data_IF_945565005243
#
_entry.id   IF_945565005243
#
_cell.length_a   1.000
_cell.length_b   1.000
_cell.length_c   1.000
_cell.angle_alpha   90.00
_cell.angle_beta   90.00
_cell.angle_gamma   90.00
#
_symmetry.space_group_name_H-M   'P 1'
#
loop_
_entity.id
_entity.type
_entity.pdbx_description
1 polymer ?
#
# COMPACT_ATOMS: atom_id res chain seq x y z
N UNK A 1 4.57 -34.37 -33.31
CA UNK A 1 5.08 -33.12 -33.05
C UNK A 1 3.79 -32.36 -31.73
N UNK A 2 3.50 -33.18 -30.66
CA UNK A 2 2.46 -32.79 -30.49
C UNK A 2 2.94 -33.05 -28.66
N UNK A 3 4.18 -33.66 -28.43
CA UNK A 3 5.14 -33.29 -27.23
C UNK A 3 5.32 -32.39 -26.63
N UNK A 4 6.34 -31.07 -27.13
CA UNK A 4 6.39 -30.25 -27.77
C UNK A 4 5.52 -28.70 -26.94
N UNK A 5 4.46 -29.17 -27.48
CA UNK A 5 3.65 -27.97 -27.73
C UNK A 5 3.06 -28.06 -25.88
N UNK A 6 3.06 -29.31 -25.08
CA UNK A 6 2.88 -29.53 -23.78
C UNK A 6 3.63 -29.10 -22.88
N UNK A 7 5.28 -29.02 -23.27
CA UNK A 7 5.78 -28.07 -22.31
C UNK A 7 6.09 -26.62 -22.58
N UNK A 8 5.88 -26.16 -23.07
CA UNK A 8 5.38 -24.23 -23.89
C UNK A 8 4.22 -24.16 -22.96
N UNK A 9 3.25 -24.56 -22.73
CA UNK A 9 1.86 -24.33 -22.13
C UNK A 9 2.13 -24.13 -20.36
N UNK A 10 3.12 -24.98 -19.91
CA UNK A 10 3.61 -24.95 -18.97
C UNK A 10 4.36 -23.71 -18.02
N UNK A 11 5.14 -23.13 -19.24
CA UNK A 11 5.53 -22.04 -18.84
C UNK A 11 5.26 -20.53 -18.43
N UNK A 12 3.45 -20.73 -18.70
CA UNK A 12 3.36 -19.81 -18.43
C UNK A 12 2.11 -19.81 -17.48
N UNK A 13 2.16 -20.81 -16.74
CA UNK A 13 1.34 -20.62 -15.15
C UNK A 13 1.78 -20.11 -13.80
N UNK A 14 3.58 -19.29 -14.28
CA UNK A 14 3.86 -18.40 -13.03
C UNK A 14 3.73 -16.88 -12.93
N UNK A 15 2.61 -16.70 -13.91
CA UNK A 15 1.74 -14.91 -13.08
C UNK A 15 1.42 -15.48 -12.06
N UNK A 16 2.32 -14.88 -11.33
CA UNK A 16 2.50 -14.44 -9.68
C UNK A 16 1.44 -13.82 -9.53
N UNK A 17 0.15 -14.29 -9.39
CA UNK A 17 -1.08 -13.09 -8.63
C UNK A 17 -0.88 -13.02 -7.25
N UNK A 18 -0.26 -11.72 -7.58
CA UNK A 18 0.38 -11.14 -6.17
C UNK A 18 -1.21 -10.07 -6.10
N UNK A 19 -2.02 -10.91 -5.61
CA UNK A 19 -2.97 -10.46 -4.83
C UNK A 19 -2.73 -9.62 -3.54
N UNK A 20 -2.49 -8.66 -3.93
CA UNK A 20 -3.03 -7.07 -2.90
C UNK A 20 -4.42 -7.05 -2.55
N UNK A 21 -4.79 -7.59 -1.74
CA UNK A 21 -6.12 -7.68 -1.35
C UNK A 21 -6.94 -6.30 -1.13
N UNK A 22 -6.57 -5.08 -0.62
CA UNK A 22 -7.33 -3.80 -0.79
C UNK A 22 -5.73 -2.95 -0.70
N UNK A 23 -6.42 -2.29 -2.16
CA UNK A 23 -5.60 -0.87 -2.73
C UNK A 23 -6.35 0.56 -2.69
N UNK A 24 -6.12 1.40 -2.39
CA UNK A 24 -6.22 2.62 -2.32
C UNK A 24 -5.37 3.45 -2.67
N UNK A 25 -5.91 4.21 -3.60
CA UNK A 25 -5.07 5.44 -4.37
C UNK A 25 -5.61 6.51 -4.35
N UNK A 26 -4.87 7.99 -4.28
CA UNK A 26 -5.01 9.41 -3.90
C UNK A 26 -4.78 9.67 -5.27
N UNK A 27 -5.18 10.46 -6.33
CA UNK A 27 -4.62 11.10 -7.03
C UNK A 27 -4.68 12.91 -7.18
N UNK A 28 -3.61 13.19 -7.11
CA UNK A 28 -3.15 14.61 -7.39
C UNK A 28 -2.95 15.14 -8.86
N UNK A 29 -3.04 16.49 -9.45
CA UNK A 29 -2.40 16.68 -10.38
C UNK A 29 -1.10 16.69 -10.45
N UNK A 30 -0.33 16.20 -9.68
CA UNK A 30 1.15 15.72 -9.59
C UNK A 30 1.98 14.50 -9.04
N UNK A 31 1.16 13.81 -8.22
CA UNK A 31 1.51 12.59 -7.75
C UNK A 31 0.39 11.57 -7.53
N UNK A 32 0.19 10.34 -7.55
CA UNK A 32 0.04 9.42 -7.01
C UNK A 32 0.21 8.64 -5.97
N UNK A 33 -0.71 8.37 -4.64
CA UNK A 33 -0.38 8.23 -3.19
C UNK A 33 -1.00 6.50 -3.06
N UNK A 34 -0.81 5.67 -3.69
CA UNK A 34 -1.16 4.16 -3.36
C UNK A 34 -0.60 3.79 -2.22
N UNK A 35 -1.82 3.43 -1.05
CA UNK A 35 -1.67 2.36 -0.08
C UNK A 35 -2.12 1.11 -0.57
N UNK A 36 -1.27 -0.33 -0.02
CA UNK A 36 -1.72 -1.81 -0.34
C UNK A 36 -1.84 -2.31 0.89
N UNK A 37 -2.78 -2.69 1.57
CA UNK A 37 -3.14 -3.49 2.76
C UNK A 37 -3.15 -5.02 2.16
N UNK A 38 -2.23 -5.33 3.08
CA UNK A 38 -2.08 -7.18 2.95
C UNK A 38 -3.28 -7.96 3.81
N UNK A 39 -3.89 -9.10 3.81
CA UNK A 39 -4.54 -9.96 4.61
C UNK A 39 -3.82 -10.20 5.88
N UNK A 40 -4.83 -9.57 6.96
CA UNK A 40 -4.07 -10.40 8.28
C UNK A 40 -3.29 -11.70 8.19
N UNK A 41 -3.90 -12.54 7.36
CA UNK A 41 -3.75 -14.03 7.23
C UNK A 41 -2.90 -14.14 7.39
N UNK A 42 -2.33 -13.71 5.85
CA UNK A 42 -1.31 -14.27 4.95
C UNK A 42 0.26 -13.36 4.77
N UNK A 43 0.39 -12.43 6.33
CA UNK A 43 1.53 -11.30 6.62
C UNK A 43 2.46 -11.05 5.64
N UNK A 44 2.76 -10.46 4.46
CA UNK A 44 4.18 -9.71 4.05
C UNK A 44 4.29 -8.47 4.12
N UNK A 45 4.10 -7.36 4.87
CA UNK A 45 3.61 -5.43 5.10
C UNK A 45 2.62 -5.03 4.08
N UNK A 46 2.21 -4.12 4.94
CA UNK A 46 1.24 -2.77 4.46
C UNK A 46 2.27 -2.19 3.62
N UNK A 47 2.30 -1.28 2.49
CA UNK A 47 2.82 -0.55 1.88
C UNK A 47 2.22 0.52 1.29
N UNK A 48 3.23 2.11 1.57
CA UNK A 48 2.41 3.21 0.81
C UNK A 48 3.45 3.56 0.01
N UNK A 49 2.74 3.61 -1.17
CA UNK A 49 3.68 3.86 -2.47
C UNK A 49 3.90 5.79 -2.94
N UNK A 50 4.29 6.16 -3.45
CA UNK A 50 4.21 7.88 -3.97
C UNK A 50 4.97 7.27 -5.74
N UNK A 51 3.90 7.90 -6.99
CA UNK A 51 4.42 7.52 -7.89
C UNK A 51 4.02 9.40 -8.71
N UNK A 52 5.19 9.75 -9.27
CA UNK A 52 4.79 10.47 -10.41
C UNK A 52 5.37 10.57 -11.71
N UNK A 53 4.29 10.08 -12.98
CA UNK A 53 4.56 9.74 -13.66
C UNK A 53 5.01 8.08 -13.85
N UNK A 54 6.73 8.00 -14.23
CA UNK A 54 6.42 6.63 -14.50
C UNK A 54 7.87 6.06 -13.36
N UNK A 55 7.98 6.90 -12.29
CA UNK A 55 9.09 7.08 -11.06
C UNK A 55 8.05 6.80 -10.04
N UNK A 56 8.46 5.62 -8.87
CA UNK A 56 7.88 5.09 -8.02
C UNK A 56 9.08 5.33 -6.63
N UNK A 57 7.96 5.57 -5.33
CA UNK A 57 9.29 5.96 -3.69
C UNK A 57 8.08 4.69 -3.36
N UNK A 58 8.16 3.72 -2.71
CA UNK A 58 8.11 2.84 -1.73
C UNK A 58 8.33 3.87 0.39
N UNK A 59 7.26 4.65 0.39
CA UNK A 59 7.30 5.94 1.49
C UNK A 59 7.45 4.70 3.13
N UNK A 60 6.82 4.09 2.60
CA UNK A 60 6.67 2.92 4.51
C UNK A 60 6.22 1.61 3.72
N UNK A 61 7.05 1.11 4.40
CA UNK A 61 6.67 -0.62 4.50
C UNK A 61 6.55 -1.04 6.37
N UNK A 62 5.46 -1.54 6.52
CA UNK A 62 5.09 -1.96 8.16
C UNK A 62 4.32 -3.07 7.99
N UNK A 63 4.37 -3.88 9.27
CA UNK A 63 3.42 -4.64 9.63
C UNK A 63 2.09 -3.70 10.56
N UNK A 64 1.63 -3.46 10.41
CA UNK A 64 0.19 -3.02 10.75
C UNK A 64 -1.19 -3.65 11.03
N UNK A 65 -2.10 -3.22 12.20
CA UNK A 65 -3.21 -3.67 11.81
C UNK A 65 -4.07 -3.10 10.93
N UNK A 66 -3.85 -2.10 10.29
CA UNK A 66 -4.12 -1.63 9.01
C UNK A 66 -4.32 0.04 8.53
N UNK A 67 -4.37 0.50 7.63
CA UNK A 67 -4.37 2.00 7.75
C UNK A 67 -5.82 2.55 8.19
N UNK A 68 -5.65 3.29 8.87
CA UNK A 68 -7.37 4.39 9.11
C UNK A 68 -7.32 4.98 7.82
N UNK A 69 -6.48 5.84 7.67
CA UNK A 69 -6.32 6.81 6.24
C UNK A 69 -5.23 7.36 6.14
N UNK A 70 -5.64 7.77 4.43
CA UNK A 70 -4.22 8.26 3.80
C UNK A 70 -4.89 9.78 3.35
N UNK A 71 -4.01 10.79 3.13
CA UNK A 71 -4.85 11.86 2.64
C UNK A 71 -3.42 13.01 2.11
N UNK A 72 -3.33 14.17 1.40
CA UNK A 72 -2.51 14.57 0.54
C UNK A 72 -2.93 16.31 1.04
N UNK A 73 -2.00 16.90 1.64
CA UNK A 73 -2.97 18.27 2.45
C UNK A 73 -1.34 19.36 2.02
N UNK A 74 -1.18 20.43 1.26
CA UNK A 74 -0.57 20.71 0.22
C UNK A 74 0.81 19.98 -0.25
N UNK A 75 2.14 20.27 0.40
CA UNK A 75 3.60 19.85 0.28
C UNK A 75 3.14 18.55 1.10
N UNK A 76 2.08 17.67 1.95
CA UNK A 76 2.45 17.03 2.91
C UNK A 76 1.60 16.17 2.40
N UNK A 77 1.97 14.23 2.38
CA UNK A 77 1.15 13.10 2.52
C UNK A 77 1.11 12.90 4.08
N UNK A 78 0.02 12.59 4.60
CA UNK A 78 -0.35 12.17 5.75
C UNK A 78 -0.84 11.04 5.66
N UNK A 79 -0.23 10.10 6.58
CA UNK A 79 -0.25 8.27 6.73
C UNK A 79 -0.91 8.44 7.89
N UNK A 80 -2.26 7.70 8.19
CA UNK A 80 -2.73 7.59 9.46
C UNK A 80 -2.90 6.19 9.83
N UNK A 81 -2.08 5.64 10.67
CA UNK A 81 -1.82 4.50 10.86
C UNK A 81 -2.06 3.74 12.45
N UNK A 82 -2.29 2.58 12.60
CA UNK A 82 -1.88 2.08 14.00
C UNK A 82 -0.59 1.47 14.01
N UNK A 83 0.34 1.69 15.03
CA UNK A 83 1.60 0.91 14.61
C UNK A 83 1.36 -0.41 15.59
N UNK A 84 2.26 -1.17 14.36
CA UNK A 84 3.14 -2.83 15.53
C UNK A 84 4.54 -2.78 14.67
N UNK A 85 4.77 -2.62 13.98
CA UNK A 85 6.60 -2.47 13.19
C UNK A 85 6.44 -2.20 12.02
N UNK A 86 7.78 -0.93 11.87
CA UNK A 86 8.07 -0.37 10.73
C UNK A 86 9.08 -0.90 10.34
N UNK A 87 9.44 -1.30 9.09
CA UNK A 87 10.35 -1.91 8.28
C UNK A 87 11.41 -0.42 7.11
N UNK A 88 10.48 -0.26 6.68
CA UNK A 88 11.08 1.23 5.90
C UNK A 88 10.12 2.18 6.17
N UNK A 89 11.08 3.77 6.45
CA UNK A 89 10.09 4.50 6.46
C UNK A 89 11.01 6.00 5.63
N UNK A 90 10.02 6.72 4.78
CA UNK A 90 10.98 8.09 4.31
C UNK A 90 9.99 9.19 4.75
N UNK A 91 11.06 10.12 4.64
CA UNK A 91 10.35 11.40 5.41
C UNK A 91 10.06 12.56 4.11
N UNK A 92 10.36 12.05 2.75
CA UNK A 92 9.88 12.66 1.70
C UNK A 92 10.06 11.71 0.62
N UNK A 93 9.04 12.17 -0.59
CA UNK A 93 9.11 11.77 -1.71
C UNK A 93 8.16 12.87 -2.75
N UNK A 94 9.32 12.99 -3.87
CA UNK A 94 9.27 14.03 -5.10
C UNK A 94 8.58 15.60 -4.41
N UNK A 95 9.35 15.60 -3.65
CA UNK A 95 8.90 17.14 -2.69
C UNK A 95 8.09 17.53 -1.84
N UNK A 96 7.43 15.99 -1.60
CA UNK A 96 6.00 16.26 -0.38
C UNK A 96 6.99 15.30 0.40
N UNK A 97 6.54 16.01 1.84
CA UNK A 97 7.24 15.67 3.02
C UNK A 97 5.97 14.60 3.24
N UNK A 98 6.26 13.25 3.90
CA UNK A 98 5.89 12.23 4.56
C UNK A 98 5.83 12.84 6.31
N UNK A 99 4.51 12.63 6.27
CA UNK A 99 4.05 12.84 8.14
C UNK A 99 3.26 11.26 8.32
N UNK A 100 4.00 10.66 9.21
CA UNK A 100 3.35 9.16 10.06
C UNK A 100 2.45 9.79 11.22
N UNK A 101 1.01 9.25 11.21
CA UNK A 101 0.37 10.01 12.28
C UNK A 101 -0.23 8.62 12.87
N UNK A 102 0.71 8.24 14.25
CA UNK A 102 0.15 7.64 15.07
C UNK A 102 -0.42 7.55 15.94
N UNK A 103 -0.78 9.29 16.46
CA UNK A 103 -1.80 9.54 17.51
C UNK A 103 -3.04 9.44 17.16
N UNK A 104 -3.95 8.37 16.33
CA UNK A 104 -5.41 8.37 16.14
C UNK A 104 -5.69 7.29 16.99
N UNK A 105 -6.74 7.24 17.75
CA UNK A 105 -7.15 6.30 18.37
C UNK A 105 -7.76 5.11 18.17
N UNK A 106 -7.70 3.61 18.49
CA UNK A 106 -8.16 2.53 18.06
C UNK A 106 -9.71 2.37 18.16
N UNK A 107 -10.68 3.40 18.35
CA UNK A 107 -12.35 3.39 17.77
C UNK A 107 -12.25 3.87 16.60
N UNK A 108 -11.60 5.30 16.32
CA UNK A 108 -10.93 5.68 15.01
C UNK A 108 -10.99 4.82 13.89
N UNK A 109 -9.97 4.37 14.06
CA UNK A 109 -9.07 3.67 13.71
C UNK A 109 -10.25 2.57 13.30
N UNK A 110 -10.94 1.72 13.81
CA UNK A 110 -12.09 0.83 14.02
C UNK A 110 -13.26 0.85 12.97
N UNK A 111 -13.91 2.52 13.09
CA UNK A 111 -14.68 3.14 12.23
C UNK A 111 -13.93 2.92 10.73
N UNK A 112 -13.01 3.52 10.55
CA UNK A 112 -12.18 3.73 9.20
C UNK A 112 -11.99 2.44 8.55
N UNK A 113 -12.03 1.33 9.19
CA UNK A 113 -11.88 0.11 8.87
C UNK A 113 -12.72 -0.58 8.29
N UNK A 114 -13.85 -1.23 9.51
CA UNK A 114 -14.97 -1.56 9.63
C UNK A 114 -15.94 -0.65 8.33
N UNK A 115 -15.94 0.01 8.54
CA UNK A 115 -16.82 0.96 7.47
C UNK A 115 -16.62 0.51 5.71
N UNK A 116 -15.21 -0.10 5.96
CA UNK A 116 -15.33 -0.09 4.21
C UNK A 116 -15.46 -1.30 4.06
N UNK A 117 -15.82 -2.51 4.37
CA UNK A 117 -16.41 -3.78 4.37
C UNK A 117 -17.97 -3.72 4.16
N UNK A 118 -18.61 -2.88 4.35
CA UNK A 118 -19.99 -2.97 3.82
C UNK A 118 -19.99 -1.84 2.18
#
# INVERSE_FOLDING_TARGET
MTRTLFLVLLLFGFSSCNKRLKEFTIKTADIEVTKYEISQVSTVHDFVEVRKGNLAITVLEANSYGFADLFVKHDTIVIQYLPNIFYKTADKAFNYKIKLDTTISVEYWRQKVSGREK
#
